data_IF_536462346172
#
_entry.id   IF_536462346172
#
_cell.length_a   1.000
_cell.length_b   1.000
_cell.length_c   1.000
_cell.angle_alpha   90.00
_cell.angle_beta   90.00
_cell.angle_gamma   90.00
#
_symmetry.space_group_name_H-M   'P 1'
#
loop_
_entity.id
_entity.type
_entity.pdbx_description
1 polymer ?
#
# COMPACT_ATOMS: atom_id res chain seq x y z
N UNK A 1 -17.92 6.30 6.24
CA UNK A 1 -16.81 6.51 5.49
C UNK A 1 -15.15 6.60 7.14
N UNK A 2 -16.17 7.45 8.14
CA UNK A 2 -15.62 8.08 9.49
C UNK A 2 -14.78 6.79 10.14
N UNK A 3 -15.45 5.91 10.55
CA UNK A 3 -14.90 4.67 10.94
C UNK A 3 -13.85 3.90 11.46
N UNK A 4 -13.06 3.94 10.31
CA UNK A 4 -11.53 3.11 10.31
C UNK A 4 -10.29 4.21 10.38
N UNK A 5 -10.33 5.49 9.95
CA UNK A 5 -9.64 6.30 10.36
C UNK A 5 -9.97 6.85 11.68
N UNK A 6 -10.54 6.54 12.38
CA UNK A 6 -10.95 7.25 13.89
C UNK A 6 -10.68 6.30 14.38
N UNK A 7 -11.12 4.54 14.07
CA UNK A 7 -9.98 3.50 14.83
C UNK A 7 -8.69 3.39 14.86
N UNK A 8 -7.87 3.88 13.61
CA UNK A 8 -6.51 3.74 13.31
C UNK A 8 -5.87 4.90 14.39
N UNK A 9 -6.40 6.33 14.59
CA UNK A 9 -6.30 7.36 15.21
C UNK A 9 -6.24 7.05 16.67
N UNK A 10 -7.09 6.27 17.41
CA UNK A 10 -7.39 5.80 18.62
C UNK A 10 -6.41 4.31 18.86
N UNK A 11 -5.83 3.85 18.07
CA UNK A 11 -4.79 3.03 18.06
C UNK A 11 -3.94 3.63 18.10
N UNK A 12 -3.49 4.25 17.19
CA UNK A 12 -1.92 5.04 17.32
C UNK A 12 -1.74 6.03 18.85
N UNK A 13 -2.85 6.80 18.94
CA UNK A 13 -3.20 7.66 19.96
C UNK A 13 -2.77 6.63 21.64
N UNK A 14 -3.40 5.37 21.57
CA UNK A 14 -3.21 4.05 22.49
C UNK A 14 -1.44 3.77 22.75
N UNK A 15 -1.29 3.42 21.35
CA UNK A 15 0.50 2.99 21.05
C UNK A 15 1.33 3.65 21.63
N UNK A 16 1.02 4.94 21.43
CA UNK A 16 2.33 6.22 21.79
C UNK A 16 2.06 6.46 23.68
N UNK A 17 0.74 6.37 23.99
CA UNK A 17 0.61 6.42 25.42
C UNK A 17 0.87 5.77 26.32
N UNK A 18 0.65 4.39 25.66
CA UNK A 18 1.20 3.18 26.73
C UNK A 18 2.58 2.53 26.58
N UNK A 19 3.38 3.14 25.48
CA UNK A 19 4.80 2.78 25.56
C UNK A 19 4.94 1.72 24.13
N UNK A 20 4.19 1.43 23.73
CA UNK A 20 4.48 0.82 22.23
C UNK A 20 5.16 1.12 20.98
N UNK A 21 4.96 2.57 20.51
CA UNK A 21 5.86 2.97 19.77
C UNK A 21 5.73 4.44 19.43
N UNK A 22 6.80 5.15 18.79
CA UNK A 22 7.25 6.24 19.27
C UNK A 22 7.92 6.47 17.44
N UNK A 23 7.37 7.85 17.27
CA UNK A 23 8.29 8.47 15.96
C UNK A 23 10.17 8.48 16.49
N UNK A 24 10.44 8.11 15.38
CA UNK A 24 12.01 8.10 16.26
C UNK A 24 12.37 9.73 16.11
N UNK A 25 13.45 9.87 16.94
CA UNK A 25 13.90 11.29 17.19
C UNK A 25 13.15 12.38 17.30
N UNK A 26 11.63 11.82 17.85
CA UNK A 26 10.71 13.02 18.05
C UNK A 26 11.10 13.86 18.66
N UNK A 27 12.13 14.36 19.58
CA UNK A 27 12.07 15.98 20.42
C UNK A 27 13.31 16.52 19.22
N UNK A 28 13.36 15.98 18.24
CA UNK A 28 13.27 16.60 16.96
C UNK A 28 12.86 16.26 15.46
N UNK A 29 11.71 17.00 15.68
CA UNK A 29 10.50 16.92 14.73
C UNK A 29 10.44 15.55 13.48
N UNK A 30 11.13 14.26 14.43
CA UNK A 30 10.80 13.02 13.78
C UNK A 30 11.49 12.72 12.61
N UNK A 31 11.77 11.39 12.19
CA UNK A 31 12.62 11.13 11.08
C UNK A 31 11.10 10.36 10.76
N UNK A 32 10.83 10.75 9.30
CA UNK A 32 10.07 9.94 8.37
C UNK A 32 10.14 8.22 8.21
N UNK A 33 9.26 7.93 8.55
CA UNK A 33 9.54 6.45 8.26
C UNK A 33 10.04 5.61 9.71
N UNK A 34 10.85 6.27 10.22
CA UNK A 34 11.33 5.01 11.48
C UNK A 34 10.64 5.60 12.35
N UNK A 35 10.72 4.55 13.77
CA UNK A 35 10.43 4.52 14.69
C UNK A 35 10.92 3.44 15.62
N UNK A 36 10.76 3.99 17.01
CA UNK A 36 11.37 3.56 18.26
C UNK A 36 10.51 2.51 18.77
N UNK A 37 10.76 1.36 19.32
CA UNK A 37 9.49 0.66 20.17
C UNK A 37 9.98 0.98 21.88
N UNK A 38 8.85 1.10 22.50
CA UNK A 38 8.71 1.78 24.00
C UNK A 38 8.87 0.39 24.64
N UNK A 39 8.45 0.56 26.00
CA UNK A 39 9.07 -0.64 26.72
C UNK A 39 7.85 -1.76 26.66
N UNK A 40 6.60 -1.72 26.41
CA UNK A 40 5.81 -2.23 25.86
C UNK A 40 5.79 -3.05 24.62
N UNK A 41 6.21 -2.31 23.44
CA UNK A 41 6.27 -2.72 22.25
C UNK A 41 7.76 -3.29 21.75
N UNK A 42 8.89 -2.96 22.96
CA UNK A 42 9.82 -3.83 22.78
C UNK A 42 9.42 -5.13 23.19
N UNK A 43 9.12 -5.83 24.09
CA UNK A 43 8.52 -6.77 24.72
C UNK A 43 7.37 -7.70 24.00
N UNK A 44 6.52 -6.60 23.13
CA UNK A 44 5.65 -7.23 22.62
C UNK A 44 6.16 -7.72 21.32
N UNK A 45 7.04 -7.05 20.28
CA UNK A 45 7.89 -7.12 19.54
C UNK A 45 8.77 -8.54 19.70
N UNK A 46 9.47 -8.77 20.89
CA UNK A 46 10.12 -9.83 21.03
C UNK A 46 9.09 -11.30 21.32
N UNK A 47 8.24 -11.05 21.78
CA UNK A 47 7.09 -11.78 22.34
C UNK A 47 6.45 -12.47 20.65
N UNK A 48 6.34 -11.43 19.85
CA UNK A 48 6.03 -12.25 18.92
C UNK A 48 6.91 -12.84 17.73
N UNK A 49 8.73 -12.12 17.96
CA UNK A 49 9.71 -12.97 17.35
C UNK A 49 9.82 -14.43 17.75
N UNK A 50 9.53 -14.43 19.39
CA UNK A 50 10.03 -15.62 19.83
C UNK A 50 8.85 -17.18 19.33
N UNK A 51 7.59 -16.39 19.62
CA UNK A 51 6.81 -17.20 19.09
C UNK A 51 6.81 -18.04 17.13
N UNK A 52 7.28 -16.68 16.63
CA UNK A 52 7.25 -16.77 15.24
C UNK A 52 8.74 -17.98 15.24
N UNK A 53 9.69 -18.05 15.82
CA UNK A 53 11.08 -18.83 15.75
C UNK A 53 10.45 -20.27 15.86
N UNK A 54 10.07 -20.33 17.21
CA UNK A 54 9.83 -21.63 17.95
C UNK A 54 8.72 -22.29 17.18
N UNK A 55 7.91 -21.46 16.34
CA UNK A 55 6.92 -22.56 15.46
C UNK A 55 6.88 -22.38 13.89
N UNK A 56 8.04 -21.55 13.81
CA UNK A 56 9.02 -22.10 12.43
C UNK A 56 9.43 -22.73 11.93
N UNK A 57 10.91 -22.35 13.35
CA UNK A 57 12.30 -22.89 13.28
C UNK A 57 12.17 -24.62 14.28
N UNK A 58 11.37 -23.97 14.99
CA UNK A 58 12.02 -25.47 16.36
C UNK A 58 10.63 -26.96 16.12
N UNK A 59 9.49 -26.23 15.66
CA UNK A 59 8.71 -27.46 15.19
C UNK A 59 8.78 -27.96 13.78
N UNK A 60 9.89 -27.82 12.76
CA UNK A 60 9.57 -28.34 11.75
C UNK A 60 11.03 -28.83 11.53
N UNK A 61 10.85 -29.86 10.99
CA UNK A 61 12.09 -30.97 11.07
C UNK A 61 13.00 -30.14 9.71
N UNK A 62 12.15 -29.25 8.81
CA UNK A 62 12.99 -29.04 7.15
C UNK A 62 13.31 -27.65 7.03
N UNK A 63 12.98 -26.66 8.29
CA UNK A 63 13.53 -25.21 8.66
C UNK A 63 14.75 -24.74 9.41
N UNK A 64 16.16 -24.57 8.44
CA UNK A 64 16.99 -23.95 9.80
C UNK A 64 17.56 -22.73 10.13
N UNK A 65 17.55 -22.19 11.06
CA UNK A 65 18.11 -20.49 11.47
C UNK A 65 18.87 -20.64 11.83
N UNK A 66 19.63 -19.06 10.88
CA UNK A 66 20.67 -18.67 10.38
C UNK A 66 20.41 -17.01 11.01
N UNK A 67 21.53 -16.43 11.42
CA UNK A 67 22.02 -14.88 11.58
C UNK A 67 22.63 -14.25 10.64
N UNK A 68 22.34 -13.84 9.71
CA UNK A 68 23.33 -12.98 8.66
C UNK A 68 23.12 -11.40 8.88
N UNK A 69 24.71 -10.96 8.67
CA UNK A 69 25.21 -9.38 8.50
C UNK A 69 24.16 -8.89 7.32
N UNK A 70 23.70 -7.25 7.84
CA UNK A 70 23.42 -6.61 7.25
C UNK A 70 24.04 -5.54 5.78
N UNK A 71 25.21 -5.79 5.86
CA UNK A 71 26.15 -5.51 5.09
C UNK A 71 26.63 -6.65 4.32
N UNK A 72 26.40 -6.68 3.11
CA UNK A 72 26.59 -7.50 1.93
C UNK A 72 27.37 -6.96 0.43
N UNK A 73 28.15 -8.11 0.51
CA UNK A 73 28.87 -7.71 -1.22
C UNK A 73 28.03 -7.19 -1.96
N UNK A 74 28.43 -6.05 -2.74
CA UNK A 74 27.82 -5.38 -4.09
C UNK A 74 27.23 -6.33 -4.94
N UNK A 75 28.30 -7.85 -5.62
CA UNK A 75 27.66 -8.28 -6.20
C UNK A 75 26.10 -9.53 -5.72
N UNK A 76 26.52 -9.50 -4.37
CA UNK A 76 25.09 -10.65 -3.99
C UNK A 76 23.92 -9.28 -4.49
N UNK A 77 23.62 -8.23 -4.48
CA UNK A 77 22.77 -7.28 -5.06
C UNK A 77 22.04 -7.95 -5.97
N UNK A 78 22.93 -7.91 -6.77
CA UNK A 78 23.09 -7.95 -8.44
C UNK A 78 22.94 -9.14 -8.85
N UNK A 79 23.68 -10.13 -7.84
CA UNK A 79 22.77 -11.89 -8.70
C UNK A 79 21.49 -12.14 -8.30
N UNK A 80 21.06 -11.38 -7.02
CA UNK A 80 19.73 -11.57 -6.86
C UNK A 80 18.12 -10.52 -7.77
N UNK A 81 19.25 -10.06 -8.33
CA UNK A 81 18.10 -8.73 -9.28
C UNK A 81 17.95 -7.61 -8.63
N UNK A 82 18.22 -7.14 -7.43
CA UNK A 82 17.81 -6.43 -6.52
C UNK A 82 18.01 -4.84 -7.12
N UNK A 83 19.41 -4.55 -7.83
CA UNK A 83 20.14 -3.56 -8.15
C UNK A 83 19.62 -2.97 -9.49
N UNK A 84 18.58 -3.59 -10.12
CA UNK A 84 17.93 -3.93 -11.53
C UNK A 84 16.27 -3.68 -11.24
N UNK A 85 15.62 -4.55 -10.23
CA UNK A 85 14.49 -4.67 -10.37
C UNK A 85 13.87 -4.07 -8.89
N UNK A 86 14.73 -3.38 -7.70
CA UNK A 86 13.78 -3.54 -6.52
C UNK A 86 13.67 -1.68 -6.53
N UNK A 87 12.94 -1.13 -7.25
CA UNK A 87 12.93 0.51 -7.54
C UNK A 87 11.36 0.42 -7.80
N UNK A 88 11.15 1.82 -7.15
CA UNK A 88 9.73 2.54 -7.47
C UNK A 88 9.29 3.33 -8.33
N UNK A 89 8.48 3.48 -9.29
CA UNK A 89 8.68 4.96 -10.13
C UNK A 89 7.93 5.93 -9.45
N UNK A 90 8.56 7.06 -9.52
CA UNK A 90 8.50 8.70 -9.31
C UNK A 90 8.67 9.15 -10.07
N UNK A 91 7.55 10.27 -9.77
CA UNK A 91 6.77 11.47 -10.43
C UNK A 91 7.29 12.97 -9.39
N UNK A 92 7.70 13.37 -10.16
CA UNK A 92 8.54 14.56 -9.46
C UNK A 92 7.31 15.73 -9.98
N UNK A 93 6.79 16.72 -9.04
CA UNK A 93 6.08 18.08 -9.31
C UNK A 93 6.97 18.95 -9.44
N UNK A 94 7.65 19.98 -10.25
CA UNK A 94 8.38 21.03 -10.58
C UNK A 94 7.82 21.69 -9.66
N UNK A 95 6.35 22.10 -9.32
CA UNK A 95 6.22 23.25 -8.28
C UNK A 95 6.30 23.38 -7.23
N UNK A 96 5.60 21.88 -6.46
CA UNK A 96 5.86 21.92 -5.18
C UNK A 96 7.27 21.15 -4.93
N UNK A 97 8.21 20.90 -5.73
CA UNK A 97 9.43 19.64 -5.20
C UNK A 97 9.11 18.89 -4.83
N UNK A 98 7.94 18.32 -4.60
CA UNK A 98 7.69 16.72 -3.73
C UNK A 98 7.54 15.94 -4.75
N UNK A 99 7.75 15.03 -4.61
CA UNK A 99 8.30 13.46 -5.37
C UNK A 99 6.75 12.47 -4.50
N UNK A 100 6.50 11.64 -5.49
CA UNK A 100 5.25 11.06 -5.42
C UNK A 100 5.46 9.26 -6.16
N UNK A 101 5.41 8.34 -5.70
CA UNK A 101 4.90 7.33 -5.93
C UNK A 101 3.93 7.31 -7.04
N UNK A 102 4.25 7.03 -8.26
CA UNK A 102 3.25 6.72 -9.22
C UNK A 102 2.21 5.70 -9.37
N UNK A 103 2.59 4.69 -9.09
CA UNK A 103 1.39 3.61 -8.53
C UNK A 103 0.46 3.83 -7.36
N UNK A 104 0.62 4.54 -6.21
CA UNK A 104 -0.10 5.53 -5.75
C UNK A 104 -0.91 6.40 -6.36
N UNK A 105 -0.26 6.92 -6.78
CA UNK A 105 -1.29 8.79 -7.78
C UNK A 105 -1.77 7.81 -8.61
N UNK A 106 -1.83 6.62 -9.46
CA UNK A 106 -2.46 5.76 -10.53
C UNK A 106 -4.12 5.21 -9.89
N UNK A 107 -3.75 4.28 -7.95
CA UNK A 107 -4.65 4.11 -7.56
C UNK A 107 -5.49 4.72 -6.75
N UNK A 108 -5.07 6.24 -6.78
CA UNK A 108 -5.95 6.87 -6.32
C UNK A 108 -6.59 7.31 -7.04
N UNK A 109 -6.30 7.85 -8.26
CA UNK A 109 -7.50 8.18 -9.30
C UNK A 109 -7.86 7.24 -9.77
N UNK A 110 -7.48 6.01 -10.00
CA UNK A 110 -8.87 4.67 -10.13
C UNK A 110 -9.77 4.46 -9.19
N UNK A 111 -9.61 4.51 -7.59
CA UNK A 111 -10.12 4.84 -6.53
C UNK A 111 -11.50 6.15 -6.87
N UNK A 112 -10.89 7.10 -7.29
CA UNK A 112 -11.52 8.49 -7.73
C UNK A 112 -13.07 8.24 -8.60
N UNK A 113 -12.37 7.24 -9.57
CA UNK A 113 -13.25 6.38 -10.58
C UNK A 113 -14.25 5.90 -10.22
N UNK A 114 -14.10 4.77 -9.27
CA UNK A 114 -14.57 3.36 -8.83
C UNK A 114 -15.88 4.31 -7.78
N UNK A 115 -15.09 4.96 -6.98
CA UNK A 115 -16.55 5.82 -5.88
C UNK A 115 -17.02 6.56 -7.00
N UNK A 116 -17.07 7.19 -7.90
CA UNK A 116 -18.09 7.33 -9.10
C UNK A 116 -19.18 6.52 -9.62
N UNK A 117 -18.36 5.19 -9.42
CA UNK A 117 -19.44 4.56 -9.86
C UNK A 117 -20.46 3.85 -8.92
N UNK A 118 -19.63 3.67 -7.74
CA UNK A 118 -20.48 3.27 -6.33
C UNK A 118 -21.77 3.97 -6.49
N UNK A 119 -21.34 5.56 -6.65
CA UNK A 119 -22.39 6.36 -6.72
C UNK A 119 -23.66 6.18 -7.72
N UNK A 120 -23.40 6.24 -9.08
CA UNK A 120 -24.05 5.54 -10.00
C UNK A 120 -24.50 4.24 -9.87
N UNK A 121 -24.35 3.28 -9.02
CA UNK A 121 -25.09 2.17 -8.33
C UNK A 121 -26.26 2.50 -7.41
N UNK A 122 -25.57 3.16 -6.56
CA UNK A 122 -26.50 3.50 -5.45
C UNK A 122 -28.04 4.39 -6.04
N UNK A 123 -27.45 5.98 -6.65
CA UNK A 123 -28.75 6.14 -7.68
C UNK A 123 -29.58 5.19 -8.39
N UNK A 124 -29.10 4.28 -9.25
CA UNK A 124 -29.41 2.84 -9.57
C UNK A 124 -30.62 2.13 -8.53
N UNK A 125 -30.11 1.89 -7.58
CA UNK A 125 -30.84 1.23 -6.32
C UNK A 125 -31.60 2.07 -5.67
N UNK A 126 -31.63 3.35 -5.89
CA UNK A 126 -32.48 4.34 -5.25
C UNK A 126 -33.98 4.70 -6.19
N UNK A 127 -33.34 4.24 -7.27
CA UNK A 127 -34.14 4.41 -8.58
C UNK A 127 -35.32 3.05 -8.68
N UNK A 128 -34.62 2.52 -8.91
CA UNK A 128 -35.45 1.23 -9.40
C UNK A 128 -35.84 -0.06 -7.98
N UNK A 129 -35.71 0.34 -6.73
CA UNK A 129 -35.81 -0.34 -5.73
C UNK A 129 -35.87 -1.58 -5.60
N UNK A 130 -36.60 -2.17 -5.03
CA UNK A 130 -36.78 -4.26 -5.35
C UNK A 130 -36.29 -4.77 -7.01
N UNK A 131 -36.34 -3.96 -7.96
CA UNK A 131 -36.30 -4.07 -9.26
C UNK A 131 -35.18 -4.25 -9.51
N UNK A 132 -34.04 -3.40 -8.55
CA UNK A 132 -32.39 -3.19 -9.11
C UNK A 132 -31.92 -4.62 -9.41
N UNK A 133 -31.33 -4.59 -10.36
CA UNK A 133 -29.82 -5.86 -10.29
C UNK A 133 -29.04 -5.16 -10.69
N UNK A 134 -27.84 -4.66 -9.94
CA UNK A 134 -26.33 -4.22 -9.43
C UNK A 134 -25.74 -4.97 -10.77
N UNK A 135 -25.83 -6.31 -11.11
CA UNK A 135 -25.03 -6.76 -12.08
C UNK A 135 -25.26 -6.22 -13.56
N UNK A 136 -26.52 -6.88 -14.09
CA UNK A 136 -27.20 -5.99 -15.03
C UNK A 136 -26.67 -4.41 -14.77
N UNK A 137 -27.20 -3.67 -14.28
CA UNK A 137 -26.56 -2.12 -14.29
C UNK A 137 -25.15 -1.79 -14.83
N UNK A 138 -24.04 -2.27 -13.59
CA UNK A 138 -22.83 -2.38 -13.49
C UNK A 138 -22.03 -3.18 -15.45
N UNK A 139 -23.35 -3.66 -16.01
CA UNK A 139 -22.70 -4.54 -17.47
C UNK A 139 -23.75 -3.63 -18.45
N UNK A 140 -24.72 -2.46 -18.13
CA UNK A 140 -25.40 -1.85 -19.21
C UNK A 140 -25.48 -0.31 -18.76
N UNK A 141 -25.22 0.19 -18.01
CA UNK A 141 -24.66 1.70 -17.63
C UNK A 141 -24.29 2.27 -18.50
N UNK A 142 -23.98 3.04 -19.50
CA UNK A 142 -23.15 3.76 -19.96
C UNK A 142 -22.20 4.46 -18.96
N UNK A 143 -22.36 5.35 -17.93
CA UNK A 143 -21.76 6.11 -17.24
C UNK A 143 -20.53 5.09 -16.63
N UNK A 144 -21.10 4.03 -16.36
CA UNK A 144 -20.13 2.72 -15.37
C UNK A 144 -19.82 2.08 -16.42
N UNK A 145 -19.54 2.39 -17.55
CA UNK A 145 -19.02 0.96 -19.02
C UNK A 145 -17.76 2.22 -19.28
N UNK A 146 -17.97 3.65 -19.07
CA UNK A 146 -16.95 4.90 -19.51
C UNK A 146 -16.36 4.90 -18.85
N UNK A 147 -16.29 4.60 -17.11
CA UNK A 147 -15.77 4.59 -16.04
C UNK A 147 -14.86 3.36 -15.86
N UNK A 148 -15.45 2.36 -16.29
CA UNK A 148 -14.58 1.19 -16.22
C UNK A 148 -13.73 1.22 -17.22
N UNK A 149 -13.68 1.87 -18.51
CA UNK A 149 -12.71 1.56 -19.46
C UNK A 149 -11.73 2.43 -19.09
N UNK A 150 -12.08 3.61 -18.85
CA UNK A 150 -10.79 4.51 -18.30
C UNK A 150 -10.23 4.11 -17.10
N UNK A 151 -10.52 2.89 -16.38
CA UNK A 151 -9.68 2.45 -14.96
C UNK A 151 -8.81 1.24 -16.33
N UNK A 152 -9.46 0.29 -16.90
CA UNK A 152 -8.86 -0.71 -17.45
C UNK A 152 -7.93 -0.14 -18.44
N UNK A 153 -7.91 0.88 -19.10
CA UNK A 153 -6.76 1.81 -20.35
C UNK A 153 -5.84 2.21 -19.02
N UNK A 154 -6.01 3.31 -17.64
CA UNK A 154 -5.06 3.77 -17.07
C UNK A 154 -4.49 2.18 -16.54
N UNK A 155 -4.62 1.22 -16.42
CA UNK A 155 -4.09 0.14 -15.48
C UNK A 155 -3.54 -0.34 -16.98
N UNK A 156 -3.95 -1.03 -17.51
CA UNK A 156 -2.91 -1.36 -19.06
C UNK A 156 -1.43 -0.91 -19.39
N UNK A 157 -1.89 0.48 -19.42
CA UNK A 157 -0.88 1.58 -20.11
C UNK A 157 0.25 1.52 -18.78
N UNK A 158 -0.52 1.61 -17.01
CA UNK A 158 0.64 1.87 -16.57
C UNK A 158 1.94 -0.01 -16.25
N UNK A 159 1.09 -0.89 -16.70
CA UNK A 159 1.49 -2.27 -16.61
C UNK A 159 2.63 -2.21 -17.81
N UNK A 160 2.05 -1.70 -18.72
CA UNK A 160 3.02 -1.38 -20.56
C UNK A 160 3.74 -0.82 -20.12
N UNK A 161 4.16 0.56 -19.51
CA UNK A 161 5.15 1.52 -19.31
C UNK A 161 5.89 0.48 -18.40
N UNK A 162 5.70 0.07 -16.93
CA UNK A 162 6.34 -1.14 -16.29
C UNK A 162 7.18 -2.01 -16.63
N UNK A 163 6.86 -2.84 -17.27
CA UNK A 163 6.94 -4.12 -18.50
C UNK A 163 8.45 -3.85 -19.30
N UNK A 164 7.98 -2.36 -19.93
CA UNK A 164 9.02 -2.17 -20.92
C UNK A 164 9.84 -0.91 -20.11
N UNK A 165 9.92 -0.82 -18.81
CA UNK A 165 11.11 0.34 -18.20
C UNK A 165 10.84 1.37 -19.04
N UNK A 166 9.52 2.25 -19.41
CA UNK A 166 9.74 3.13 -19.83
C UNK A 166 8.78 4.28 -19.41
N UNK A 167 9.32 4.71 -18.45
CA UNK A 167 8.89 5.51 -17.14
C UNK A 167 7.96 7.11 -18.01
N UNK A 168 9.04 7.22 -18.92
CA UNK A 168 8.03 8.29 -19.82
C UNK A 168 6.39 8.37 -19.85
N UNK A 169 5.92 7.39 -20.34
CA UNK A 169 4.87 6.74 -20.79
C UNK A 169 3.66 6.99 -19.79
N UNK A 170 3.94 6.84 -18.48
CA UNK A 170 3.77 6.95 -17.16
C UNK A 170 2.87 8.41 -16.84
N UNK A 171 3.83 9.82 -17.51
CA UNK A 171 3.41 11.22 -17.14
C UNK A 171 2.22 11.58 -18.25
N UNK A 172 2.00 10.95 -19.61
CA UNK A 172 0.90 11.27 -20.67
C UNK A 172 -0.44 10.61 -19.70
#
# INVERSE_FOLDING_TARGET
MTTNEDNLKKIISHAKEYGFVFPSSEIYDGLSAVYDYGQLGAELKRNIKDFWWKSMVQLHENIVGIDAAIFMHPETWKASGHVDAFNDPLIDNKDSKKRYRADVLIEEYIEKIRLKNEKEVEKGKNRFGDSFDETQFRATNPNVLRNQAKIDEVTSRFKTAMENDNLADIKT
#
